data_IF_816094244290
#
_entry.id   IF_816094244290
#
_cell.length_a   1.000
_cell.length_b   1.000
_cell.length_c   1.000
_cell.angle_alpha   90.00
_cell.angle_beta   90.00
_cell.angle_gamma   90.00
#
_symmetry.space_group_name_H-M   'P 1'
#
loop_
_entity.id
_entity.type
_entity.pdbx_description
1 polymer ?
#
# COMPACT_ATOMS: atom_id res chain seq x y z
N UNK A 1 -5.87 10.08 -5.90
CA UNK A 1 -6.74 9.15 -4.93
C UNK A 1 -8.35 8.91 -5.01
N UNK A 2 -8.49 7.96 -4.97
CA UNK A 2 -10.29 7.70 -4.92
C UNK A 2 -10.95 8.61 -3.75
N UNK A 3 -12.11 9.34 -4.43
CA UNK A 3 -12.48 10.13 -3.44
C UNK A 3 -13.70 9.25 -2.78
N UNK A 4 -14.07 9.98 -1.45
CA UNK A 4 -14.98 9.18 -0.92
C UNK A 4 -16.05 8.41 -1.08
N UNK A 5 -17.08 8.82 -1.74
CA UNK A 5 -18.30 7.88 -2.16
C UNK A 5 -17.40 6.98 -2.78
N UNK A 6 -16.59 6.60 -4.01
CA UNK A 6 -15.94 5.89 -4.45
C UNK A 6 -15.85 4.64 -3.58
N UNK A 7 -14.98 5.24 -2.31
CA UNK A 7 -14.00 4.56 -1.36
C UNK A 7 -14.93 3.28 -0.79
N UNK A 8 -15.86 4.58 -0.59
CA UNK A 8 -17.30 4.02 0.35
C UNK A 8 -17.83 2.96 -0.74
N UNK A 9 -18.38 2.73 -1.39
CA UNK A 9 -18.44 1.52 -2.74
C UNK A 9 -17.80 0.68 -2.89
N UNK A 10 -16.37 0.49 -2.99
CA UNK A 10 -15.61 -0.28 -2.72
C UNK A 10 -15.47 -0.96 -1.51
N UNK A 11 -14.91 -0.34 -0.30
CA UNK A 11 -15.61 -1.36 1.19
C UNK A 11 -17.18 -1.80 1.32
N UNK A 12 -18.13 -1.42 0.09
CA UNK A 12 -19.24 -2.06 0.93
C UNK A 12 -19.39 -3.24 -0.16
N UNK A 13 -18.76 -3.07 -1.03
CA UNK A 13 -18.25 -4.37 -2.00
C UNK A 13 -18.14 -5.51 -1.77
N UNK A 14 -16.12 -5.06 -0.53
CA UNK A 14 -15.52 -5.87 -0.50
C UNK A 14 -16.80 -6.52 0.64
N UNK A 15 -16.90 -6.10 1.73
CA UNK A 15 -17.92 -6.62 2.82
C UNK A 15 -18.88 -7.45 2.48
N UNK A 16 -19.19 -7.11 1.32
CA UNK A 16 -20.82 -7.99 0.97
C UNK A 16 -20.77 -8.82 -0.47
N UNK A 17 -18.88 -9.05 -0.50
CA UNK A 17 -19.10 -10.33 -1.61
C UNK A 17 -18.97 -11.74 -0.83
N UNK A 18 -19.89 -12.29 -1.72
CA UNK A 18 -19.78 -14.02 -1.77
C UNK A 18 -18.13 -14.33 -1.40
N UNK A 19 -18.28 -15.08 -0.29
CA UNK A 19 -17.11 -15.48 0.00
C UNK A 19 -15.80 -14.58 0.89
N UNK A 20 -16.35 -13.94 1.62
CA UNK A 20 -16.18 -12.71 2.33
C UNK A 20 -14.67 -12.02 2.09
N UNK A 21 -14.26 -11.42 2.12
CA UNK A 21 -13.01 -10.57 2.26
C UNK A 21 -11.77 -10.97 1.60
N UNK A 22 -10.83 -11.50 0.61
CA UNK A 22 -9.95 -11.99 0.55
C UNK A 22 -8.82 -11.41 -0.37
N UNK A 23 -7.56 -12.13 0.21
CA UNK A 23 -6.74 -11.06 -0.58
C UNK A 23 -6.42 -11.06 -1.81
N UNK A 24 -6.59 -12.22 -2.73
CA UNK A 24 -6.98 -12.26 -4.04
C UNK A 24 -7.85 -11.12 -4.83
N UNK A 25 -8.89 -11.43 -3.99
CA UNK A 25 -10.28 -10.19 -4.50
C UNK A 25 -9.72 -8.70 -4.59
N UNK A 26 -8.82 -8.60 -3.65
CA UNK A 26 -8.77 -6.84 -2.70
C UNK A 26 -8.27 -6.13 -3.61
N UNK A 27 -7.80 -6.05 -4.91
CA UNK A 27 -7.38 -5.03 -5.76
C UNK A 27 -8.40 -5.35 -6.90
N UNK A 28 -9.46 -6.38 -7.22
CA UNK A 28 -10.28 -6.55 -8.16
C UNK A 28 -10.96 -6.15 -7.67
N UNK A 29 -11.93 -5.62 -7.02
CA UNK A 29 -13.27 -5.34 -6.13
C UNK A 29 -12.90 -3.75 -6.32
N UNK A 30 -11.68 -3.35 -6.42
CA UNK A 30 -11.40 -1.77 -6.53
C UNK A 30 -10.75 -1.85 -7.54
N UNK A 31 -11.12 -2.32 -8.71
CA UNK A 31 -10.95 -2.14 -10.30
C UNK A 31 -12.11 -2.30 -11.02
N UNK A 32 -12.93 -3.24 -10.48
CA UNK A 32 -14.35 -3.18 -10.66
C UNK A 32 -14.97 -1.67 -10.44
N UNK A 33 -15.16 -1.06 -9.37
CA UNK A 33 -15.60 0.11 -9.37
C UNK A 33 -14.73 1.26 -9.42
N UNK A 34 -13.57 1.34 -9.69
CA UNK A 34 -12.99 2.15 -9.87
C UNK A 34 -11.90 2.71 -11.06
N UNK A 35 -12.44 1.50 -11.98
CA UNK A 35 -11.60 1.22 -13.40
C UNK A 35 -10.15 0.94 -13.12
N UNK A 36 -9.80 1.28 -11.86
CA UNK A 36 -7.98 1.41 -11.46
C UNK A 36 -7.83 0.70 -10.37
N UNK A 37 -6.94 -0.13 -10.18
CA UNK A 37 -5.96 -0.56 -8.58
C UNK A 37 -5.67 0.47 -8.15
N UNK A 38 -5.18 1.97 -8.26
CA UNK A 38 -4.07 2.72 -7.86
C UNK A 38 -4.53 4.21 -8.68
N UNK A 39 -5.40 5.29 -7.97
CA UNK A 39 -5.53 6.75 -8.88
C UNK A 39 -4.94 7.45 -8.31
N UNK A 40 -3.90 7.54 -7.19
CA UNK A 40 -2.89 7.74 -6.63
C UNK A 40 -1.67 8.24 -7.65
N UNK A 41 -1.32 9.65 -7.84
CA UNK A 41 0.44 9.53 -8.56
C UNK A 41 1.10 9.68 -7.48
N UNK A 42 1.95 8.17 -6.98
CA UNK A 42 2.79 8.13 -6.12
C UNK A 42 4.46 8.56 -6.75
N UNK A 43 4.75 9.10 -7.85
CA UNK A 43 5.93 9.53 -8.57
C UNK A 43 5.53 10.88 -7.59
N UNK A 44 4.74 11.77 -7.45
CA UNK A 44 4.75 13.31 -6.88
C UNK A 44 4.60 13.00 -5.14
N UNK A 45 4.54 12.26 -4.68
CA UNK A 45 4.79 12.04 -3.28
C UNK A 45 6.51 12.47 -2.94
N UNK A 46 7.09 12.43 -3.62
CA UNK A 46 8.89 12.44 -2.78
C UNK A 46 8.89 14.63 -2.84
N UNK A 47 7.78 15.16 -3.35
CA UNK A 47 7.84 16.23 -4.00
C UNK A 47 8.07 17.40 -2.80
N UNK A 48 7.17 16.82 -1.27
CA UNK A 48 7.98 17.88 -0.08
C UNK A 48 9.34 17.77 0.93
N UNK A 49 9.39 16.51 0.05
CA UNK A 49 10.96 15.78 0.35
C UNK A 49 11.53 16.39 -0.53
N UNK A 50 11.79 16.50 -1.30
CA UNK A 50 12.66 17.51 -2.44
C UNK A 50 12.67 19.15 -2.05
N UNK A 51 11.65 19.25 -1.86
CA UNK A 51 11.52 20.36 -1.45
C UNK A 51 12.16 21.27 -0.13
N UNK A 52 11.88 20.26 0.98
CA UNK A 52 12.84 20.31 2.38
C UNK A 52 14.76 20.45 2.22
N UNK A 53 14.71 19.77 0.82
CA UNK A 53 16.30 19.17 0.20
C UNK A 53 16.43 17.82 1.06
N UNK A 54 15.58 17.42 1.98
CA UNK A 54 16.16 15.77 2.51
C UNK A 54 16.85 15.11 0.97
N UNK A 55 17.72 14.41 1.25
CA UNK A 55 18.75 13.86 0.85
C UNK A 55 18.87 12.05 1.41
N UNK A 56 18.91 11.52 2.35
CA UNK A 56 18.84 10.65 2.74
C UNK A 56 17.72 10.47 3.65
N UNK A 57 17.07 8.98 3.74
CA UNK A 57 16.47 9.02 4.85
C UNK A 57 16.58 7.17 5.27
N UNK A 58 17.39 7.16 7.15
CA UNK A 58 18.00 6.00 7.35
C UNK A 58 16.99 5.23 7.35
N UNK A 59 15.62 5.41 7.80
CA UNK A 59 14.50 4.68 8.21
C UNK A 59 13.32 4.93 7.43
N UNK A 60 12.87 4.05 6.63
CA UNK A 60 12.03 4.04 5.45
C UNK A 60 10.81 3.18 6.31
N UNK A 61 9.36 4.52 6.75
CA UNK A 61 8.55 3.19 7.25
C UNK A 61 7.66 3.16 6.59
N UNK A 62 7.53 1.73 5.35
CA UNK A 62 7.00 1.65 3.97
C UNK A 62 7.04 0.13 3.81
N UNK A 63 6.04 -0.40 3.62
CA UNK A 63 5.84 -1.82 3.05
C UNK A 63 5.62 -1.63 1.16
N UNK A 64 5.21 -0.58 0.91
CA UNK A 64 4.84 -0.34 -0.41
C UNK A 64 6.21 0.25 -1.09
N UNK A 65 6.38 -0.15 -2.72
CA UNK A 65 7.20 -0.59 -3.27
C UNK A 65 7.07 0.39 -4.62
N UNK A 66 5.65 0.97 -4.61
CA UNK A 66 5.79 1.96 -5.22
C UNK A 66 5.80 3.37 -4.70
N UNK A 67 6.14 3.30 -3.37
CA UNK A 67 6.58 4.72 -2.31
C UNK A 67 7.99 4.34 -2.19
N UNK A 68 8.62 3.55 -2.13
CA UNK A 68 10.37 3.37 -2.19
C UNK A 68 10.36 3.73 -3.51
N UNK A 69 10.29 3.05 -4.60
CA UNK A 69 10.46 3.44 -6.11
C UNK A 69 10.29 4.83 -6.49
N UNK A 70 9.52 5.57 -5.55
CA UNK A 70 9.29 7.00 -6.48
C UNK A 70 10.08 7.69 -5.07
N UNK A 71 10.50 7.45 -4.28
CA UNK A 71 11.78 8.38 -3.49
C UNK A 71 12.90 7.90 -3.73
N UNK A 72 13.39 6.48 -3.94
CA UNK A 72 14.81 6.42 -4.85
C UNK A 72 14.87 6.82 -6.35
N UNK A 73 14.05 6.86 -6.69
CA UNK A 73 13.86 7.63 -8.38
C UNK A 73 14.01 9.20 -8.41
N UNK A 74 13.55 9.19 -7.39
CA UNK A 74 14.05 11.20 -7.15
C UNK A 74 15.12 11.43 -6.98
N UNK A 75 16.11 10.42 -6.47
CA UNK A 75 17.32 10.66 -5.65
C UNK A 75 17.46 10.82 -4.27
N UNK A 76 16.43 10.40 -3.70
CA UNK A 76 16.43 10.38 -2.08
C UNK A 76 16.79 9.02 -1.65
N UNK A 77 18.38 8.38 -1.33
CA UNK A 77 18.85 7.59 -0.62
C UNK A 77 17.56 6.63 0.41
N UNK A 78 17.68 5.93 0.48
CA UNK A 78 16.74 4.84 1.85
C UNK A 78 17.65 3.82 2.00
N UNK A 79 18.16 4.13 3.23
CA UNK A 79 19.52 3.06 3.96
C UNK A 79 18.87 1.81 4.14
N UNK A 80 17.65 1.82 5.24
CA UNK A 80 16.69 0.81 5.45
C UNK A 80 15.04 0.71 5.35
N UNK A 81 14.37 -0.13 5.06
CA UNK A 81 13.18 -0.02 5.15
C UNK A 81 12.77 -0.71 5.90
N UNK A 82 11.40 -0.21 7.09
CA UNK A 82 11.17 -0.82 8.14
C UNK A 82 9.44 -1.65 7.99
N UNK A 83 9.46 -2.48 8.33
CA UNK A 83 8.14 -3.11 8.14
C UNK A 83 7.40 -2.74 9.31
N UNK A 84 5.72 -2.47 9.27
CA UNK A 84 4.59 -2.54 10.11
C UNK A 84 4.74 -3.51 11.47
N UNK A 85 5.59 -3.76 12.57
CA UNK A 85 5.24 -4.83 13.48
C UNK A 85 4.08 -5.51 13.76
N UNK A 86 4.02 -6.65 13.66
CA UNK A 86 2.65 -7.62 13.86
C UNK A 86 1.54 -6.76 14.46
N UNK A 87 2.13 -6.72 15.78
CA UNK A 87 1.34 -6.40 16.97
C UNK A 87 0.88 -4.91 17.06
N UNK A 88 1.09 -4.24 15.51
CA UNK A 88 0.30 -3.19 15.41
C UNK A 88 -0.52 -2.85 13.98
N UNK A 89 -0.84 -3.76 13.67
CA UNK A 89 -1.55 -4.07 12.53
C UNK A 89 -2.94 -4.81 13.01
N UNK A 90 -4.02 -3.95 12.82
CA UNK A 90 -5.24 -4.38 13.35
C UNK A 90 -5.78 -5.20 12.42
N UNK A 91 -6.84 -6.05 12.89
CA UNK A 91 -7.64 -7.20 12.19
C UNK A 91 -8.09 -6.89 11.31
N UNK A 92 -8.64 -5.92 10.59
CA UNK A 92 -9.35 -5.34 9.62
C UNK A 92 -8.33 -5.44 8.44
N UNK A 93 -6.95 -4.98 9.03
CA UNK A 93 -6.10 -4.58 8.32
C UNK A 93 -5.48 -5.69 7.27
N UNK A 94 -5.66 -6.87 8.16
CA UNK A 94 -4.98 -7.88 7.79
C UNK A 94 -5.05 -8.74 6.38
N UNK A 95 -6.23 -8.28 6.03
CA UNK A 95 -6.35 -8.53 4.50
C UNK A 95 -5.88 -7.52 3.42
N UNK A 96 -5.91 -6.28 3.47
CA UNK A 96 -5.01 -5.67 2.90
C UNK A 96 -3.33 -5.66 3.18
N UNK A 97 -2.74 -6.28 4.04
CA UNK A 97 -1.53 -6.50 4.41
C UNK A 97 -1.28 -7.77 3.29
N UNK A 98 -2.08 -9.08 3.62
CA UNK A 98 -1.83 -10.19 2.96
C UNK A 98 -2.06 -10.03 1.29
N UNK A 99 -3.14 -8.86 0.70
CA UNK A 99 -3.14 -8.51 -0.70
C UNK A 99 -1.50 -8.26 -1.11
N UNK A 100 -1.27 -7.09 -0.35
CA UNK A 100 0.08 -6.70 -0.89
C UNK A 100 1.04 -7.34 -1.13
N UNK A 101 0.99 -8.30 0.37
CA UNK A 101 2.11 -9.57 -0.09
C UNK A 101 1.89 -10.70 -0.74
N UNK A 102 1.00 -10.70 -1.41
CA UNK A 102 0.33 -11.67 -2.64
C UNK A 102 0.31 -11.29 -3.63
N UNK A 103 0.29 -9.68 -4.12
CA UNK A 103 1.01 -8.50 -4.96
C UNK A 103 2.69 -8.53 -5.17
N UNK A 104 3.59 -9.47 -4.58
CA UNK A 104 4.71 -9.47 -4.16
C UNK A 104 5.34 -7.97 -4.06
N UNK A 105 4.72 -7.30 -2.80
CA UNK A 105 5.30 -6.21 -1.91
C UNK A 105 6.56 -6.45 -0.88
N UNK A 106 7.13 -5.50 -1.22
CA UNK A 106 8.18 -6.05 0.24
C UNK A 106 7.43 -5.93 1.57
N UNK A 107 8.17 -7.30 2.13
CA UNK A 107 7.11 -7.84 3.74
C UNK A 107 7.94 -7.92 4.52
N UNK A 108 9.31 -7.84 4.46
CA UNK A 108 10.27 -7.61 5.40
C UNK A 108 10.51 -9.19 6.31
N UNK A 109 10.63 -9.18 7.07
CA UNK A 109 10.95 -10.74 7.36
C UNK A 109 9.27 -11.51 7.83
N UNK A 110 8.45 -11.02 7.51
CA UNK A 110 6.99 -11.45 7.38
C UNK A 110 6.88 -12.90 6.49
N UNK A 111 6.13 -14.31 7.03
CA UNK A 111 5.57 -14.94 6.04
C UNK A 111 3.83 -14.92 5.41
N UNK A 112 3.67 -15.26 4.22
CA UNK A 112 1.90 -15.66 4.31
C UNK A 112 1.55 -16.54 5.08
N UNK A 113 0.99 -16.51 6.64
CA UNK A 113 0.04 -17.52 6.64
C UNK A 113 -1.00 -18.12 5.15
N UNK A 114 -0.04 -18.97 5.28
CA UNK A 114 -1.21 -20.20 4.41
C UNK A 114 -2.59 -20.37 4.84
#
# INVERSE_FOLDING_TARGET
ALGEVTKFMVYNARKRQVGGDSAQNYFKRTREIAGVEDMRFQELMPDPLLWLGVKKIDRFISMSDMKYNAVVGSGIEIVTRVDIPEELIPADARVEIDAKMYAGYYAGSKQVKT
#
